data_IF_100582670952
#
_entry.id   IF_100582670952
#
_cell.length_a   1.000
_cell.length_b   1.000
_cell.length_c   1.000
_cell.angle_alpha   90.00
_cell.angle_beta   90.00
_cell.angle_gamma   90.00
#
_symmetry.space_group_name_H-M   'P 1'
#
loop_
_entity.id
_entity.type
_entity.pdbx_description
1 polymer ?
#
# COMPACT_ATOMS: atom_id res chain seq x y z
N UNK A 1 3.61 -23.09 2.54
CA UNK A 1 4.39 -22.49 1.61
C UNK A 1 4.96 -21.00 1.71
N UNK A 2 6.66 -20.51 1.74
CA UNK A 2 7.03 -19.58 1.58
C UNK A 2 7.25 -19.57 0.09
N UNK A 3 6.34 -18.46 -0.81
CA UNK A 3 6.25 -17.62 -1.56
C UNK A 3 7.53 -16.90 -1.21
N UNK A 4 8.77 -16.56 -2.72
CA UNK A 4 9.81 -15.81 -2.70
C UNK A 4 9.15 -14.06 -2.21
N UNK A 5 8.81 -13.09 -1.50
CA UNK A 5 7.91 -12.60 -1.21
C UNK A 5 8.10 -11.24 -2.84
N UNK A 6 9.20 -11.33 -3.48
CA UNK A 6 9.42 -10.72 -4.70
C UNK A 6 8.19 -11.21 -5.67
N UNK A 7 7.45 -12.43 -6.13
CA UNK A 7 7.13 -13.32 -7.01
C UNK A 7 5.40 -12.49 -6.21
N UNK A 8 5.23 -12.09 -5.35
CA UNK A 8 4.23 -11.86 -4.54
C UNK A 8 3.95 -10.15 -4.95
N UNK A 9 4.62 -9.60 -5.64
CA UNK A 9 4.80 -8.13 -5.82
C UNK A 9 3.86 -7.63 -7.13
N UNK A 10 3.87 -8.49 -7.60
CA UNK A 10 2.90 -8.87 -9.15
C UNK A 10 1.86 -9.54 -9.00
N UNK A 11 1.64 -10.33 -7.90
CA UNK A 11 0.55 -11.00 -7.94
C UNK A 11 -0.62 -10.45 -8.11
N UNK A 12 -2.09 -11.33 -8.80
CA UNK A 12 -3.11 -9.65 -8.61
C UNK A 12 -4.08 -10.08 -7.30
N UNK A 13 -4.97 -9.30 -7.28
CA UNK A 13 -5.94 -9.00 -5.88
C UNK A 13 -7.56 -10.35 -5.87
N UNK A 14 -7.35 -10.71 -7.20
CA UNK A 14 -8.60 -11.54 -7.35
C UNK A 14 -9.06 -12.60 -6.49
N UNK A 15 -8.19 -12.73 -5.33
CA UNK A 15 -8.60 -13.56 -4.22
C UNK A 15 -8.96 -15.26 -4.51
N UNK A 16 -9.29 -15.75 -5.81
CA UNK A 16 -9.26 -16.62 -5.87
C UNK A 16 -8.49 -17.82 -6.22
N UNK A 17 -9.04 -18.69 -5.22
CA UNK A 17 -7.76 -20.18 -4.94
C UNK A 17 -6.76 -20.39 -6.09
N UNK A 18 -6.76 -19.58 -7.11
CA UNK A 18 -5.46 -19.24 -8.13
C UNK A 18 -3.56 -19.38 -7.30
N UNK A 19 -2.83 -19.79 -8.23
CA UNK A 19 -1.52 -19.67 -7.38
C UNK A 19 -0.71 -18.49 -7.62
N UNK A 20 -1.49 -17.67 -8.30
CA UNK A 20 -0.99 -15.98 -8.56
C UNK A 20 -2.04 -15.24 -7.89
N UNK A 21 -2.26 -15.28 -6.90
CA UNK A 21 -3.58 -14.27 -6.44
C UNK A 21 -3.05 -14.25 -5.28
N UNK A 22 -3.27 -12.90 -4.80
CA UNK A 22 -2.69 -12.85 -3.03
C UNK A 22 -3.81 -13.24 -2.16
N UNK A 23 -3.79 -14.19 -1.36
CA UNK A 23 -4.32 -14.60 -0.39
C UNK A 23 -4.91 -14.12 0.28
N UNK A 24 -6.56 -13.64 0.35
CA UNK A 24 -7.37 -12.60 0.97
C UNK A 24 -7.46 -12.57 2.47
N UNK A 25 -7.55 -14.41 3.00
CA UNK A 25 -7.53 -14.59 4.48
C UNK A 25 -6.78 -13.84 5.18
N UNK A 26 -5.14 -13.74 4.65
CA UNK A 26 -3.96 -12.96 5.49
C UNK A 26 -4.80 -11.59 5.46
N UNK A 27 -4.84 -11.06 4.36
CA UNK A 27 -5.47 -9.34 4.50
C UNK A 27 -6.40 -9.20 5.28
N UNK A 28 -7.44 -10.36 5.12
CA UNK A 28 -8.65 -10.27 5.81
C UNK A 28 -8.74 -10.39 7.96
N UNK A 29 -7.42 -10.96 7.98
CA UNK A 29 -6.81 -11.30 9.80
C UNK A 29 -6.12 -10.09 10.06
N UNK A 30 -5.10 -9.59 9.08
CA UNK A 30 -4.60 -8.25 8.81
C UNK A 30 -5.65 -7.21 9.57
N UNK A 31 -6.63 -6.79 9.13
CA UNK A 31 -7.27 -5.71 8.81
C UNK A 31 -8.00 -5.72 10.23
N UNK A 32 -8.54 -7.20 10.60
CA UNK A 32 -9.54 -7.72 11.88
C UNK A 32 -8.53 -7.48 13.33
N UNK A 33 -6.99 -7.59 13.22
CA UNK A 33 -6.33 -7.46 14.34
C UNK A 33 -5.68 -5.89 14.36
N UNK A 34 -5.16 -5.46 13.19
CA UNK A 34 -4.72 -4.33 13.22
C UNK A 34 -5.54 -3.19 13.13
N UNK A 35 -6.71 -3.45 12.97
CA UNK A 35 -7.86 -2.33 12.94
C UNK A 35 -8.28 -2.04 14.16
N UNK A 36 -8.46 -3.44 14.73
CA UNK A 36 -9.19 -3.42 16.11
C UNK A 36 -8.16 -3.22 16.77
N UNK A 37 -6.73 -2.90 17.22
CA UNK A 37 -6.08 -2.35 17.94
C UNK A 37 -5.83 -0.35 17.43
N UNK A 38 -6.46 -0.46 16.21
CA UNK A 38 -5.93 1.05 16.01
C UNK A 38 -7.37 1.75 16.79
N UNK A 39 -8.23 0.94 16.44
CA UNK A 39 -10.08 1.53 16.84
C UNK A 39 -9.65 1.88 18.57
N UNK A 40 -9.09 0.96 19.24
CA UNK A 40 -8.79 1.05 20.70
C UNK A 40 -7.53 2.16 20.99
N UNK A 41 -7.00 2.16 20.69
CA UNK A 41 -5.50 2.37 20.89
C UNK A 41 -5.44 4.52 20.52
N UNK A 42 -6.24 5.02 19.00
CA UNK A 42 -6.27 5.64 18.20
C UNK A 42 -7.34 6.22 18.11
N UNK A 43 -8.31 5.38 18.54
CA UNK A 43 -10.21 6.14 18.33
C UNK A 43 -10.09 6.89 17.10
N UNK A 44 -9.43 5.61 15.68
CA UNK A 44 -9.25 5.43 14.82
C UNK A 44 -10.93 5.79 13.74
N UNK A 45 -10.83 6.90 13.00
CA UNK A 45 -12.02 7.20 12.45
C UNK A 45 -12.03 7.50 11.01
N UNK A 46 -12.88 7.30 9.97
CA UNK A 46 -12.55 7.11 8.12
C UNK A 46 -14.00 8.15 7.98
N UNK A 47 -14.11 9.13 7.82
CA UNK A 47 -15.43 10.09 7.08
C UNK A 47 -15.44 9.72 5.73
N UNK A 48 -16.44 9.97 5.01
CA UNK A 48 -16.53 9.81 4.01
C UNK A 48 -15.99 8.76 3.29
N UNK A 49 -16.24 7.68 3.50
CA UNK A 49 -15.42 6.24 2.95
C UNK A 49 -16.48 5.92 1.61
N UNK A 50 -17.61 6.30 1.76
CA UNK A 50 -18.51 5.87 0.51
C UNK A 50 -17.71 6.51 -1.08
N UNK A 51 -17.07 7.63 -0.51
CA UNK A 51 -16.43 8.20 -1.91
C UNK A 51 -15.15 7.52 -2.11
N UNK A 52 -14.56 6.71 -1.41
CA UNK A 52 -13.66 6.19 -1.90
C UNK A 52 -14.22 4.73 -2.25
N UNK A 53 -15.19 4.07 -1.98
CA UNK A 53 -16.08 3.01 -2.39
C UNK A 53 -16.37 3.62 -4.04
N UNK A 54 -16.99 4.48 -4.42
CA UNK A 54 -17.19 4.78 -5.64
C UNK A 54 -16.33 4.23 -7.00
N UNK A 55 -14.91 4.52 -6.21
CA UNK A 55 -14.08 3.85 -7.56
C UNK A 55 -13.81 2.00 -7.37
N UNK A 56 -14.56 1.42 -6.74
CA UNK A 56 -14.41 0.16 -7.01
C UNK A 56 -14.97 -0.79 -7.90
N UNK A 57 -13.98 -1.42 -8.65
CA UNK A 57 -14.47 -2.27 -9.73
C UNK A 57 -14.38 -1.21 -10.91
N UNK A 58 -14.28 0.02 -11.05
CA UNK A 58 -14.90 1.07 -12.14
C UNK A 58 -13.09 1.42 -13.20
N UNK A 59 -12.26 1.83 -12.27
CA UNK A 59 -11.11 2.18 -12.77
C UNK A 59 -9.81 2.09 -11.52
N UNK A 60 -8.56 2.05 -11.97
CA UNK A 60 -7.77 2.16 -11.23
C UNK A 60 -7.81 3.35 -10.41
N UNK A 61 -7.31 3.92 -9.31
CA UNK A 61 -7.09 5.19 -8.79
C UNK A 61 -5.83 5.17 -8.14
N UNK A 62 -4.90 6.15 -8.53
CA UNK A 62 -4.13 6.87 -7.14
C UNK A 62 -4.44 7.47 -6.45
N UNK A 63 -3.94 6.92 -4.73
CA UNK A 63 -4.36 7.12 -2.86
C UNK A 63 -3.20 7.83 -3.21
N UNK A 64 -3.35 9.28 -2.60
CA UNK A 64 -2.16 9.98 -2.19
C UNK A 64 -2.44 10.90 -0.51
N UNK A 65 -1.61 10.28 0.42
CA UNK A 65 -1.47 10.70 1.09
C UNK A 65 -0.36 11.53 1.74
N UNK A 66 -0.51 12.38 2.59
CA UNK A 66 0.64 12.98 3.37
C UNK A 66 1.30 12.14 4.29
N UNK A 67 2.80 12.30 4.52
CA UNK A 67 3.46 11.70 5.66
C UNK A 67 3.93 11.79 7.05
N UNK A 68 2.63 11.90 7.54
CA UNK A 68 3.36 12.43 9.06
C UNK A 68 3.85 11.28 10.18
N UNK A 69 3.28 10.26 10.07
CA UNK A 69 3.55 9.48 10.88
C UNK A 69 3.66 7.69 10.14
N UNK A 70 3.96 6.56 11.02
CA UNK A 70 4.37 5.55 10.31
C UNK A 70 3.32 4.86 10.42
N UNK A 71 1.48 5.05 11.06
CA UNK A 71 0.78 4.87 10.71
C UNK A 71 0.32 5.16 9.77
N UNK A 72 0.48 6.06 9.42
CA UNK A 72 -0.38 6.92 7.87
C UNK A 72 -0.49 5.96 6.67
N UNK A 73 0.63 4.85 6.40
CA UNK A 73 0.46 3.81 5.90
C UNK A 73 -0.71 2.57 6.22
N UNK A 74 -0.57 2.44 7.69
CA UNK A 74 -1.80 1.91 8.27
C UNK A 74 -3.11 2.13 8.29
N UNK A 75 -3.50 3.65 8.26
CA UNK A 75 -4.19 3.83 8.09
C UNK A 75 -5.16 4.27 7.07
N UNK A 76 -3.98 4.29 5.51
CA UNK A 76 -4.69 4.21 4.17
C UNK A 76 -5.27 3.18 4.11
N UNK A 77 -4.59 1.73 4.66
CA UNK A 77 -4.94 0.38 4.01
C UNK A 77 -5.94 0.12 4.97
N UNK A 78 -6.16 0.66 6.41
CA UNK A 78 -7.15 0.50 7.49
C UNK A 78 -8.84 0.99 6.02
N UNK A 79 -8.89 2.32 5.48
CA UNK A 79 -9.62 3.44 5.14
C UNK A 79 -10.35 2.38 4.32
N UNK A 80 -9.50 1.93 2.95
CA UNK A 80 -10.41 0.80 1.73
C UNK A 80 -11.02 -0.15 2.65
N UNK A 81 -10.06 -1.29 3.32
CA UNK A 81 -10.90 -2.49 4.14
C UNK A 81 -11.84 -2.38 4.52
N UNK A 82 -12.66 -3.37 4.77
CA UNK A 82 -12.24 -4.41 4.10
C UNK A 82 -12.90 -4.62 2.56
N UNK A 83 -13.75 -3.41 2.10
CA UNK A 83 -14.00 -4.09 0.77
C UNK A 83 -13.34 -3.56 -0.10
N UNK A 84 -12.29 -3.14 -0.48
CA UNK A 84 -11.16 -2.56 -1.11
C UNK A 84 -10.23 -2.98 -0.84
N UNK A 85 -8.64 -3.17 -1.57
CA UNK A 85 -7.19 -3.07 -1.41
C UNK A 85 -6.53 -2.04 -1.68
N UNK A 86 -5.72 -1.59 -1.11
CA UNK A 86 -4.87 -0.43 -2.05
C UNK A 86 -3.50 -1.53 -2.08
N UNK A 87 -2.76 -1.07 -2.86
CA UNK A 87 -1.21 -1.64 -2.81
C UNK A 87 -0.29 0.03 -2.44
N UNK A 88 0.19 -0.84 -1.76
CA UNK A 88 1.03 0.64 -0.82
C UNK A 88 2.56 0.53 -1.19
N UNK A 89 3.32 1.73 -1.93
CA UNK A 89 4.12 1.44 -1.85
C UNK A 89 5.16 1.91 -0.92
N UNK A 90 6.28 0.98 -0.48
CA UNK A 90 7.16 1.29 0.72
C UNK A 90 8.51 0.74 0.18
N UNK A 91 9.26 1.65 1.45
CA UNK A 91 10.77 1.27 0.83
C UNK A 91 11.30 0.07 1.18
N UNK A 92 12.04 -0.07 -0.06
CA UNK A 92 12.71 -1.73 -0.29
C UNK A 92 13.14 -2.31 1.08
N UNK A 93 14.38 -1.20 1.71
CA UNK A 93 14.17 -1.67 3.36
C UNK A 93 13.80 -2.76 4.15
N UNK A 94 11.93 -2.18 4.05
CA UNK A 94 11.68 -2.50 4.80
C UNK A 94 10.77 -4.19 4.57
N UNK A 95 11.56 -4.55 3.43
CA UNK A 95 11.09 -5.92 2.64
C UNK A 95 12.31 -7.17 3.01
N UNK A 96 13.35 -6.49 3.19
CA UNK A 96 14.18 -6.66 4.08
C UNK A 96 14.95 -7.54 5.19
N UNK A 97 14.05 -6.57 6.31
CA UNK A 97 13.69 -6.58 7.43
C UNK A 97 13.50 -7.92 8.00
N UNK A 98 13.84 -8.19 9.36
CA UNK A 98 13.25 -9.74 10.12
C UNK A 98 13.77 -10.51 9.47
N UNK A 99 15.08 -10.55 8.42
CA UNK A 99 15.51 -12.04 7.90
C UNK A 99 14.18 -12.01 6.40
N UNK A 100 13.57 -11.07 6.33
CA UNK A 100 12.32 -11.04 4.93
C UNK A 100 11.02 -11.50 5.62
N UNK A 101 10.97 -11.57 6.84
CA UNK A 101 9.60 -11.97 7.25
C UNK A 101 8.47 -10.30 7.00
N UNK A 102 8.97 -9.92 7.29
CA UNK A 102 8.54 -8.38 6.84
C UNK A 102 7.89 -8.20 6.27
N UNK A 103 8.93 -8.37 5.09
CA UNK A 103 8.54 -8.41 3.67
C UNK A 103 7.80 -9.46 2.76
N UNK A 104 7.73 -10.67 3.85
CA UNK A 104 6.34 -11.69 3.56
C UNK A 104 4.49 -11.10 4.23
N UNK A 105 4.87 -10.55 5.24
CA UNK A 105 3.69 -10.11 5.77
C UNK A 105 3.01 -8.87 4.91
N UNK A 106 4.06 -8.13 4.49
CA UNK A 106 3.90 -7.03 3.27
C UNK A 106 3.04 -7.21 2.09
N UNK A 107 3.79 -7.98 1.66
CA UNK A 107 3.64 -8.53 0.37
C UNK A 107 2.11 -8.82 0.43
N UNK A 108 1.52 -9.80 1.29
CA UNK A 108 0.37 -10.47 1.63
C UNK A 108 -0.19 -9.22 2.14
N UNK A 109 -0.05 -8.33 2.35
CA UNK A 109 -1.19 -7.43 2.16
C UNK A 109 -0.96 -6.39 0.71
N UNK A 110 -0.63 -6.96 0.04
CA UNK A 110 -0.24 -5.58 -1.65
C UNK A 110 0.46 -5.34 -1.56
N UNK A 111 1.45 -4.69 0.03
CA UNK A 111 2.88 -3.79 -0.78
C UNK A 111 3.56 -4.48 -1.63
N UNK A 112 4.36 -3.35 -2.30
CA UNK A 112 5.14 -3.74 -2.78
C UNK A 112 6.52 -2.45 -2.34
N UNK A 113 7.74 -2.93 -2.84
CA UNK A 113 9.46 -2.35 -2.72
C UNK A 113 9.02 -0.80 -3.33
N UNK A 114 10.15 0.43 -3.29
CA UNK A 114 10.63 0.96 -3.91
C UNK A 114 11.80 1.41 -3.52
N UNK A 115 12.84 1.40 -4.21
CA UNK A 115 14.18 1.47 -4.20
C UNK A 115 14.02 3.33 -4.26
N UNK A 116 14.42 4.18 -3.45
CA UNK A 116 14.79 5.45 -3.13
C UNK A 116 15.78 5.86 -3.36
N UNK A 117 15.85 7.16 -3.90
CA UNK A 117 17.22 7.62 -4.19
C UNK A 117 17.14 7.55 -5.50
N UNK A 118 16.72 6.77 -6.40
CA UNK A 118 17.26 6.56 -7.21
C UNK A 118 15.37 6.37 -8.38
N UNK A 119 15.86 6.62 -10.23
CA UNK A 119 14.58 6.69 -10.43
C UNK A 119 13.80 5.45 -10.75
N UNK A 120 13.63 4.17 -9.79
CA UNK A 120 13.14 3.19 -9.66
C UNK A 120 11.93 3.32 -11.13
N UNK A 121 12.25 2.96 -12.32
CA UNK A 121 11.41 2.66 -12.91
C UNK A 121 10.94 1.32 -13.16
N UNK A 122 11.20 0.25 -12.36
CA UNK A 122 10.31 -0.83 -12.31
C UNK A 122 9.65 -0.85 -11.74
N UNK A 123 9.50 0.13 -10.26
CA UNK A 123 8.50 0.16 -9.43
C UNK A 123 7.31 1.28 -10.20
N UNK A 124 7.39 2.06 -10.75
CA UNK A 124 6.73 3.01 -11.51
C UNK A 124 6.02 1.96 -12.50
N UNK A 125 6.19 0.95 -13.52
CA UNK A 125 6.14 0.52 -14.50
C UNK A 125 4.66 -0.73 -13.68
N UNK A 126 5.23 -0.76 -12.41
CA UNK A 126 4.69 -1.67 -11.53
C UNK A 126 3.52 -1.25 -10.95
N UNK A 127 3.34 -0.25 -10.31
CA UNK A 127 2.47 0.88 -10.03
C UNK A 127 1.00 1.01 -10.92
N UNK A 128 1.60 1.59 -12.49
CA UNK A 128 0.87 1.82 -13.53
C UNK A 128 0.33 0.95 -14.40
N UNK A 129 0.58 -0.77 -14.24
CA UNK A 129 0.30 -2.04 -14.32
C UNK A 129 -0.25 -2.28 -13.22
N UNK A 130 -0.62 -1.82 -12.08
CA UNK A 130 -1.80 -2.25 -10.96
C UNK A 130 -3.10 -1.55 -11.38
N UNK A 131 -2.79 -0.36 -11.63
CA UNK A 131 -3.71 0.90 -11.78
C UNK A 131 -4.17 0.12 -13.86
N UNK A 132 -3.77 -0.15 -14.29
CA UNK A 132 -4.38 -0.73 -15.73
C UNK A 132 -5.37 -1.77 -15.18
N UNK A 133 -4.68 -3.14 -13.95
CA UNK A 133 -5.78 -3.57 -13.80
C UNK A 133 -6.93 -3.41 -12.81
N UNK A 134 -7.10 -1.56 -12.50
CA UNK A 134 -8.33 -1.52 -11.96
C UNK A 134 -7.65 -1.32 -10.67
N UNK A 135 -6.98 -1.61 -10.01
CA UNK A 135 -6.67 -1.73 -8.44
C UNK A 135 -6.39 0.03 -7.76
N UNK A 136 -6.37 -0.17 -6.52
CA UNK A 136 -5.77 1.17 -6.18
C UNK A 136 -3.97 1.38 -5.67
N UNK A 137 -3.44 2.38 -6.41
CA UNK A 137 -2.68 2.14 -5.70
C UNK A 137 -2.25 3.10 -4.77
N UNK A 138 -1.77 3.38 -3.81
CA UNK A 138 -1.32 4.22 -2.23
C UNK A 138 0.21 4.47 -2.71
N UNK A 139 0.27 6.10 -2.60
CA UNK A 139 1.70 6.60 -2.67
C UNK A 139 2.02 7.64 -1.63
N UNK A 140 2.70 8.09 -0.97
CA UNK A 140 3.25 8.75 -0.12
C UNK A 140 4.44 9.58 -0.83
N UNK A 141 3.91 10.93 -1.50
CA UNK A 141 5.10 11.32 -2.40
C UNK A 141 6.14 12.09 -1.71
N UNK A 142 6.01 12.22 -0.50
CA UNK A 142 6.83 12.81 0.33
C UNK A 142 8.04 12.05 0.41
N UNK A 143 7.86 10.91 0.41
CA UNK A 143 8.86 10.07 0.20
C UNK A 143 9.53 9.99 1.96
N UNK A 144 9.88 10.60 2.67
CA UNK A 144 10.15 10.51 4.26
C UNK A 144 8.93 10.83 5.03
N UNK A 145 9.00 10.90 6.10
CA UNK A 145 7.99 11.41 7.34
C UNK A 145 9.24 12.81 7.84
N UNK A 146 7.58 14.02 8.06
CA UNK A 146 7.96 15.21 8.51
C UNK A 146 8.56 14.70 10.18
N UNK A 147 9.55 15.31 9.89
CA UNK A 147 10.80 15.48 10.74
C UNK A 147 9.93 16.51 11.69
N UNK A 148 10.24 16.26 13.40
CA UNK A 148 9.64 17.74 13.87
C UNK A 148 10.84 19.12 13.82
N UNK A 149 9.90 19.89 12.90
CA UNK A 149 10.83 21.15 12.70
C UNK A 149 11.42 20.96 11.51
N UNK A 150 11.16 20.56 10.38
CA UNK A 150 11.50 19.83 8.98
C UNK A 150 10.58 21.35 8.35
N UNK A 151 11.31 21.95 7.19
CA UNK A 151 10.49 22.88 6.18
C UNK A 151 9.70 21.78 4.94
N UNK A 152 8.74 22.67 4.30
CA UNK A 152 8.10 22.43 3.80
C UNK A 152 8.90 20.99 2.86
N UNK A 153 7.84 19.82 2.81
CA UNK A 153 8.45 18.56 2.63
C UNK A 153 8.59 18.65 0.96
N UNK A 154 9.53 17.92 0.19
CA UNK A 154 9.69 17.89 -0.86
C UNK A 154 9.01 16.78 -1.32
N UNK A 155 8.39 17.27 -2.46
CA UNK A 155 7.28 16.25 -3.41
C UNK A 155 7.99 15.46 -4.34
N UNK A 156 8.47 14.44 -4.52
CA UNK A 156 8.66 13.55 -5.40
C UNK A 156 7.72 13.69 -6.63
N UNK A 157 8.38 14.01 -7.80
CA UNK A 157 7.63 13.41 -9.16
C UNK A 157 7.14 12.23 -9.44
N UNK A 158 7.40 11.02 -8.33
CA UNK A 158 6.74 10.23 -9.15
C UNK A 158 5.29 9.60 -9.16
N UNK A 159 4.81 10.00 -8.36
CA UNK A 159 3.38 9.99 -8.35
C UNK A 159 3.09 10.80 -9.47
N UNK A 160 3.21 11.73 -9.85
CA UNK A 160 3.15 12.46 -11.25
C UNK A 160 3.25 11.47 -12.20
N UNK A 161 4.15 10.60 -12.43
CA UNK A 161 4.60 9.68 -13.60
C UNK A 161 3.47 8.58 -13.54
N UNK A 162 3.02 8.49 -12.43
CA UNK A 162 2.11 7.23 -11.91
C UNK A 162 0.50 7.68 -12.31
N UNK A 163 0.66 8.86 -12.05
CA UNK A 163 -1.10 9.07 -12.81
C UNK A 163 -1.26 9.64 -14.26
N UNK A 164 -0.45 10.00 -14.97
CA UNK A 164 -0.03 10.07 -16.25
C UNK A 164 -0.17 8.35 -17.09
#
# INVERSE_FOLDING_TARGET
>A
MFLKYSEMWDMDLGGEPSTNEIPHWFGNAAYVVVGGLCKLLFRYRVDNRDKLRAFQGAEGALVICNHTSFFDVVFMYLAARPKQWVRLMGRDSLFDNAHGLLGQALSRVGAFPVKRDTADMTSIKRAVRMLKRQELVGILPEGTRRGKGTKTPEIHSGAAFVAK
#
